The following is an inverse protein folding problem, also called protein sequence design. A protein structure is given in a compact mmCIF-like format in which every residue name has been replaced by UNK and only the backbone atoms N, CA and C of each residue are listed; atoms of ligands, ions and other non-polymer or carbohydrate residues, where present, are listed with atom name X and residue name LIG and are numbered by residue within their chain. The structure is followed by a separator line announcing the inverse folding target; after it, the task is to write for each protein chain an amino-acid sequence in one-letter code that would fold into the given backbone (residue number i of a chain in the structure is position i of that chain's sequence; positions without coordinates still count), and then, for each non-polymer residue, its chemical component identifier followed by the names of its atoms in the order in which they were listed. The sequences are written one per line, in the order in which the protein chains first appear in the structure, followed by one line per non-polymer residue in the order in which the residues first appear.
data_IF_008205915509
#
_entry.id   IF_008205915509
#
_cell.length_a   1.000
_cell.length_b   1.000
_cell.length_c   1.000
_cell.angle_alpha   90.00
_cell.angle_beta   90.00
_cell.angle_gamma   90.00
#
_symmetry.space_group_name_H-M   'P 1'
#
loop_
_entity.id
_entity.type
_entity.pdbx_description
1 polymer ?
#
# COMPACT_ATOMS: atom_id res chain seq x y z
N UNK A 1 -13.79 -6.19 -8.80
CA UNK A 1 -13.39 -5.78 -9.73
C UNK A 1 -13.34 -4.12 -9.49
N UNK A 2 -11.64 -3.59 -9.78
CA UNK A 2 -11.37 -1.95 -9.85
C UNK A 2 -11.80 -1.12 -10.89
N UNK A 3 -12.86 -0.03 -10.00
CA UNK A 3 -13.58 0.87 -10.82
C UNK A 3 -12.93 2.18 -11.51
N UNK A 4 -11.23 2.48 -10.85
CA UNK A 4 -10.89 3.45 -10.75
C UNK A 4 -9.42 2.91 -10.22
N UNK A 5 -8.24 4.11 -10.73
CA UNK A 5 -7.14 4.06 -10.34
C UNK A 5 -6.80 4.51 -8.98
N UNK A 6 -6.20 4.25 -7.94
CA UNK A 6 -5.84 5.06 -7.00
C UNK A 6 -5.29 5.90 -6.72
N UNK A 7 -5.29 7.27 -6.40
CA UNK A 7 -4.43 8.23 -5.94
C UNK A 7 -3.15 8.10 -6.02
N UNK A 8 -2.55 9.16 -6.13
CA UNK A 8 -1.47 8.78 -6.35
C UNK A 8 -0.37 8.81 -5.28
N UNK A 9 -1.02 9.41 -4.11
CA UNK A 9 -0.54 8.79 -2.43
C UNK A 9 0.03 7.43 -2.27
N UNK A 10 -1.08 6.55 -2.69
CA UNK A 10 -0.99 5.36 -2.35
C UNK A 10 0.14 4.86 -3.21
N UNK A 11 0.60 5.41 -3.75
CA UNK A 11 2.13 4.87 -4.26
C UNK A 11 3.41 5.23 -3.36
N UNK A 12 2.72 6.78 -2.46
CA UNK A 12 3.87 6.80 -1.66
C UNK A 12 3.74 6.41 -0.37
N UNK A 13 2.53 5.97 0.07
CA UNK A 13 2.37 5.12 0.79
C UNK A 13 3.18 3.70 0.97
N UNK A 14 2.68 3.32 -0.21
CA UNK A 14 3.28 1.68 -0.28
C UNK A 14 4.56 1.77 -0.22
N UNK A 15 5.24 2.67 -1.15
CA UNK A 15 6.68 3.36 -1.17
C UNK A 15 7.37 3.22 0.37
N UNK A 16 6.55 3.44 1.58
CA UNK A 16 6.91 4.00 2.68
C UNK A 16 6.76 2.42 3.64
N UNK A 17 5.55 1.52 3.25
CA UNK A 17 5.56 0.63 4.00
C UNK A 17 6.59 -0.69 3.20
N UNK A 18 7.15 -0.25 1.95
CA UNK A 18 8.52 -1.52 1.98
C UNK A 18 10.03 -0.81 2.37
N UNK A 19 9.75 0.77 2.37
CA UNK A 19 11.11 1.03 3.06
C UNK A 19 11.56 0.86 4.67
N UNK A 20 10.19 0.67 5.45
CA UNK A 20 10.00 0.49 6.74
C UNK A 20 9.89 -0.85 6.77
N UNK A 21 10.06 -1.88 5.98
CA UNK A 21 10.09 -3.23 6.18
C UNK A 21 8.53 -4.15 6.79
N UNK A 22 7.64 -3.08 6.60
CA UNK A 22 6.08 -3.27 7.06
C UNK A 22 5.76 -4.27 6.32
N UNK A 23 6.17 -4.87 5.12
CA UNK A 23 5.35 -6.07 4.51
C UNK A 23 6.27 -6.95 4.22
N UNK A 24 5.58 -8.61 4.93
CA UNK A 24 5.99 -9.63 5.10
C UNK A 24 4.91 -10.70 3.87
N UNK A 25 5.55 -10.84 2.82
CA UNK A 25 5.00 -12.12 1.89
C UNK A 25 5.10 -13.15 2.72
N UNK A 26 4.26 -13.77 1.99
CA UNK A 26 4.00 -15.28 2.29
C UNK A 26 3.63 -16.33 1.23
N UNK A 27 3.74 -17.39 0.95
CA UNK A 27 3.32 -17.66 -0.58
C UNK A 27 2.18 -17.36 -1.24
N UNK A 28 0.52 -17.12 -0.26
CA UNK A 28 -0.36 -17.11 -1.22
C UNK A 28 -0.65 -15.31 -1.02
N UNK A 29 0.38 -14.95 -0.02
CA UNK A 29 -0.61 -13.99 0.89
C UNK A 29 0.57 -12.60 1.49
N UNK A 30 0.40 -11.67 1.72
CA UNK A 30 1.33 -10.92 2.75
C UNK A 30 0.47 -9.74 3.41
N UNK A 31 0.73 -9.54 4.77
CA UNK A 31 0.88 -8.82 6.20
C UNK A 31 1.48 -7.05 5.57
N UNK A 32 0.67 -6.66 5.95
CA UNK A 32 1.26 -4.97 5.63
C UNK A 32 1.26 -4.54 6.99
N UNK A 33 1.84 -3.77 7.58
CA UNK A 33 1.62 -2.88 8.50
C UNK A 33 1.39 -1.89 8.33
N UNK A 34 0.62 -0.89 9.18
CA UNK A 34 0.40 0.88 8.80
C UNK A 34 1.83 1.57 9.12
N UNK A 35 1.78 2.95 8.65
CA UNK A 35 2.66 3.72 8.64
C UNK A 35 2.55 4.06 10.16
N UNK A 36 1.82 4.11 10.81
CA UNK A 36 1.80 4.30 12.39
C UNK A 36 1.67 2.92 13.38
N UNK A 37 1.76 1.82 12.98
CA UNK A 37 1.75 -0.03 13.62
C UNK A 37 0.10 0.26 14.02
N UNK A 38 -0.53 0.82 13.82
CA UNK A 38 -1.74 0.61 14.48
C UNK A 38 -3.03 -0.63 13.92
N UNK A 39 -2.51 -0.84 12.51
CA UNK A 39 -3.21 -1.70 11.97
C UNK A 39 -2.60 -2.64 10.74
N UNK A 40 -2.67 -4.03 10.98
CA UNK A 40 -1.81 -4.62 9.88
C UNK A 40 -3.43 -5.14 8.76
N UNK A 41 -2.89 -5.65 7.37
CA UNK A 41 -3.87 -5.46 6.18
C UNK A 41 -3.73 -7.20 5.88
N UNK A 42 -4.42 -7.48 5.26
CA UNK A 42 -4.03 -8.93 4.27
C UNK A 42 -4.24 -8.36 2.84
N UNK A 43 -3.28 -9.21 1.90
CA UNK A 43 -3.24 -8.82 0.63
C UNK A 43 -3.58 -10.57 0.43
N UNK A 44 -4.08 -11.24 -0.02
CA UNK A 44 -4.02 -12.28 -0.64
C UNK A 44 -3.91 -12.17 -2.31
N UNK A 45 -3.36 -13.58 -2.77
CA UNK A 45 -3.22 -13.77 -4.43
C UNK A 45 -2.93 -14.89 -4.99
N UNK A 46 -3.71 -15.19 -5.71
CA UNK A 46 -3.97 -16.23 -6.58
C UNK A 46 -4.33 -15.73 -8.01
N UNK A 47 -2.84 -16.30 -9.01
CA UNK A 47 -2.66 -15.91 -10.58
C UNK A 47 -2.45 -14.29 -10.45
N UNK A 48 -3.63 -14.06 -11.32
CA UNK A 48 -3.41 -12.44 -11.48
C UNK A 48 -4.11 -12.11 -10.35
N UNK A 49 -4.86 -12.28 -9.64
CA UNK A 49 -5.72 -12.31 -8.43
C UNK A 49 -5.16 -11.45 -7.54
N UNK A 50 -5.75 -10.06 -6.81
CA UNK A 50 -5.20 -9.50 -5.67
C UNK A 50 -6.54 -9.42 -4.97
N UNK A 51 -6.64 -9.67 -3.55
CA UNK A 51 -7.65 -8.68 -2.92
C UNK A 51 -7.07 -8.82 -1.65
N UNK A 52 -7.74 -6.92 -1.16
CA UNK A 52 -7.08 -6.63 0.50
C UNK A 52 -8.40 -6.41 0.84
N UNK A 53 -8.16 -6.81 2.03
CA UNK A 53 -8.77 -6.54 3.46
C UNK A 53 -8.69 -4.81 3.71
N UNK A 54 -8.21 -3.71 3.13
CA UNK A 54 -7.94 -2.73 3.38
C UNK A 54 -9.46 -2.08 3.09
N UNK A 55 -9.76 -1.04 3.75
CA UNK A 55 -11.20 -0.12 2.87
C UNK A 55 -11.28 -0.03 1.90
N UNK A 56 -10.19 0.83 1.20
CA UNK A 56 -10.41 1.51 0.32
C UNK A 56 -10.36 0.53 -1.22
N UNK A 57 -9.95 -0.64 -0.93
CA UNK A 57 -10.25 -1.88 -2.00
C UNK A 57 -11.64 -1.60 -1.89
N UNK A 58 -12.14 -1.75 -0.33
CA UNK A 58 -13.64 -2.51 -0.52
C UNK A 58 -14.63 -1.41 -0.66
N UNK A 59 -14.69 -0.36 -0.08
CA UNK A 59 -15.27 0.87 -0.15
C UNK A 59 -14.90 2.15 -1.45
N UNK A 60 -13.78 2.05 -2.04
CA UNK A 60 -13.14 3.29 -2.48
C UNK A 60 -12.99 2.46 -4.55
N UNK A 61 -13.07 0.98 -4.39
CA UNK A 61 -13.31 0.66 -5.90
C UNK A 61 -11.80 0.55 -6.42
N UNK A 62 -10.37 1.27 -6.07
CA UNK A 62 -9.74 1.03 -6.65
C UNK A 62 -8.53 0.08 -5.20
N UNK A 63 -7.34 -0.54 -5.57
CA UNK A 63 -6.20 -1.35 -4.80
C UNK A 63 -5.71 -0.64 -4.25
N UNK A 64 -5.16 -0.16 -2.60
CA UNK A 64 -4.92 0.19 -1.80
C UNK A 64 -3.65 0.16 -1.78
N UNK A 65 -3.01 0.89 -0.69
CA UNK A 65 -1.83 0.86 -0.74
C UNK A 65 -0.90 -0.43 -0.43
N UNK A 66 -1.41 -1.20 0.21
CA UNK A 66 -1.26 -2.56 0.44
C UNK A 66 -1.36 -3.30 -0.66
N UNK A 67 -1.62 -3.55 -1.42
CA UNK A 67 -1.54 -4.21 -2.88
C UNK A 67 -0.71 -3.76 -3.60
N UNK A 68 -0.76 -2.62 -3.49
CA UNK A 68 0.44 -1.85 -4.94
C UNK A 68 1.60 -2.00 -4.17
N UNK A 69 2.02 -2.65 -2.69
CA UNK A 69 3.61 -2.81 -2.08
C UNK A 69 3.34 -3.98 -2.58
N UNK A 70 2.82 -4.97 -2.61
CA UNK A 70 2.55 -6.31 -2.77
C UNK A 70 3.10 -6.67 -4.42
N UNK A 71 2.10 -5.82 -5.24
CA UNK A 71 2.88 -5.90 -6.94
C UNK A 71 4.01 -5.70 -7.03
N UNK A 72 4.52 -4.09 -6.21
CA UNK A 72 6.16 -3.53 -6.75
C UNK A 72 7.08 -4.84 -5.46
N UNK A 73 6.79 -5.55 -4.53
CA UNK A 73 7.96 -6.61 -4.42
C UNK A 73 8.01 -7.75 -5.12
N UNK A 74 6.93 -7.97 -5.72
CA UNK A 74 6.46 -8.96 -6.84
C UNK A 74 7.13 -9.06 -8.30
N UNK A 75 7.67 -7.53 -8.21
CA UNK A 75 7.79 -7.16 -9.74
C UNK A 75 6.61 -6.66 -11.07
N UNK A 76 5.90 -6.81 -10.71
CA UNK A 76 4.69 -6.50 -11.03
C UNK A 76 4.34 -5.09 -11.65
N UNK A 77 4.81 -4.26 -10.31
CA UNK A 77 5.09 -2.41 -10.78
C UNK A 77 6.63 -2.01 -10.20
N UNK A 78 6.74 -0.95 -11.68
CA UNK A 78 8.28 -0.38 -11.15
C UNK A 78 8.52 -0.23 -9.61
N UNK A 79 9.49 0.03 -8.98
CA UNK A 79 9.74 0.27 -8.10
C UNK A 79 11.19 0.90 -7.80
N UNK A 80 11.18 2.25 -7.75
CA UNK A 80 12.72 2.74 -7.21
C UNK A 80 12.64 2.92 -5.47
N UNK A 81 13.62 2.05 -4.94
CA UNK A 81 14.21 1.68 -3.79
C UNK A 81 14.99 3.03 -3.32
N UNK A 82 15.86 3.94 -3.74
CA UNK A 82 16.61 4.87 -3.65
C UNK A 82 15.22 6.12 -3.11
N UNK A 83 14.46 6.16 -4.22
CA UNK A 83 13.46 7.19 -3.84
C UNK A 83 12.75 6.84 -2.95
N UNK A 84 12.31 4.88 -2.35
CA UNK A 84 11.31 5.24 -1.35
C UNK A 84 11.60 4.81 -0.25
N UNK A 85 13.20 5.03 -0.12
CA UNK A 85 13.86 5.22 1.27
C UNK A 85 13.65 6.85 1.70
N UNK A 86 13.31 7.67 0.45
CA UNK A 86 13.28 8.96 1.24
C UNK A 86 12.06 8.95 1.67
N UNK A 87 11.22 8.67 1.62
CA UNK A 87 9.52 8.50 2.48
C UNK A 87 9.82 7.46 3.11
N UNK A 88 10.92 6.38 3.90
CA UNK A 88 10.96 5.88 4.92
C UNK A 88 10.33 6.66 6.82
N UNK A 89 9.96 5.92 7.09
CA UNK A 89 9.22 6.90 8.55
C UNK A 89 8.35 8.02 8.62
N UNK A 90 7.28 8.04 7.51
CA UNK A 90 6.41 9.05 6.72
C UNK A 90 4.99 8.13 7.60
N UNK A 91 4.65 9.20 8.87
CA UNK A 91 3.15 9.03 9.16
C UNK A 91 2.02 9.10 8.50
N UNK A 92 1.61 8.39 7.25
CA UNK A 92 0.73 8.54 6.53
C UNK A 92 -0.43 8.72 7.25
N UNK A 93 -0.82 8.05 8.07
CA UNK A 93 -2.22 7.86 9.07
C UNK A 93 -2.67 9.66 8.78
N UNK A 94 -1.30 10.07 10.07
CA UNK A 94 -1.45 11.48 10.17
C UNK A 94 -1.55 12.48 9.30
N UNK A 95 -0.99 12.41 8.32
CA UNK A 95 -0.86 13.21 6.66
C UNK A 95 -2.76 13.01 6.61
N UNK A 96 -2.83 11.87 6.23
CA UNK A 96 -4.44 11.43 5.60
C UNK A 96 -5.61 12.23 6.36
N UNK A 97 -5.65 11.95 7.50
CA UNK A 97 -5.82 12.59 8.63
C UNK A 97 -6.19 14.50 8.66
N UNK A 98 -4.80 15.11 8.91
CA UNK A 98 -4.47 16.52 8.94
C UNK A 98 -5.21 17.06 7.46
N UNK A 99 -4.95 16.30 6.35
CA UNK A 99 -5.05 16.58 5.20
C UNK A 99 -6.67 16.35 4.49
N UNK A 100 -7.16 15.51 5.39
CA UNK A 100 -8.45 14.81 4.60
C UNK A 100 -8.24 14.21 3.17
N UNK A 101 -7.58 13.44 2.71
CA UNK A 101 -6.73 13.02 1.72
C UNK A 101 -6.85 14.50 0.17
N UNK A 102 -6.77 15.60 1.00
CA UNK A 102 -6.68 16.76 -0.50
C UNK A 102 -4.49 17.38 0.19
N UNK A 103 -3.98 16.75 -1.28
CA UNK A 103 -2.99 16.86 -0.87
C UNK A 103 -2.26 18.36 -2.26
N UNK A 104 -3.24 18.76 -2.46
CA UNK A 104 -3.17 19.97 -3.26
C UNK A 104 -3.09 21.54 -3.12
#
# INVERSE_FOLDING_TARGET
MMKKFPPIEKILEAYTAIADGHVKLENDQALITSSNEAKTYTVTFHDNTYTSNDNASYWQGYLGYPGIAVLMLQGKLPYNKELAQQFAGVDWNKINQEYKRNYA
#
